data_IF_344538335384
#
_entry.id   IF_344538335384
#
_cell.length_a   1.000
_cell.length_b   1.000
_cell.length_c   1.000
_cell.angle_alpha   90.00
_cell.angle_beta   90.00
_cell.angle_gamma   90.00
#
_symmetry.space_group_name_H-M   'P 1'
#
loop_
_entity.id
_entity.type
_entity.pdbx_description
1 polymer ?
#
# COMPACT_ATOMS: atom_id res chain seq x y z
N UNK A 1 -5.34 -14.47 21.26
CA UNK A 1 -5.82 -13.30 21.58
C UNK A 1 -4.85 -12.38 22.00
N UNK A 2 -3.81 -12.00 22.96
CA UNK A 2 -2.99 -10.61 22.99
C UNK A 2 -2.16 -10.72 21.30
N UNK A 3 -1.53 -11.71 20.74
CA UNK A 3 -0.67 -11.26 20.11
C UNK A 3 -1.54 -10.97 18.81
N UNK A 4 -2.88 -11.45 18.02
CA UNK A 4 -3.89 -10.83 17.08
C UNK A 4 -4.26 -9.37 17.58
N UNK A 5 -4.57 -8.59 18.55
CA UNK A 5 -4.47 -7.67 18.72
C UNK A 5 -3.17 -6.55 18.77
N UNK A 6 -2.33 -7.03 18.89
CA UNK A 6 -0.80 -6.24 18.65
C UNK A 6 -0.80 -6.10 17.58
N UNK A 7 -0.62 -7.49 16.83
CA UNK A 7 -0.83 -7.12 15.10
C UNK A 7 -1.58 -6.73 14.30
N UNK A 8 -2.88 -6.31 14.72
CA UNK A 8 -3.98 -5.66 14.30
C UNK A 8 -3.63 -4.26 14.59
N UNK A 9 -3.06 -3.74 15.65
CA UNK A 9 -3.23 -2.38 15.95
C UNK A 9 -1.56 -1.92 15.36
N UNK A 10 -0.28 -2.75 15.29
CA UNK A 10 0.49 -2.62 14.47
C UNK A 10 0.25 -2.21 12.71
N UNK A 11 -1.05 -3.06 12.49
CA UNK A 11 -1.43 -3.31 10.99
C UNK A 11 -2.21 -1.89 10.66
N UNK A 12 -3.09 -1.33 10.90
CA UNK A 12 -3.96 -0.36 11.09
C UNK A 12 -4.06 0.64 11.64
N UNK A 13 -2.99 1.16 12.81
CA UNK A 13 -2.81 2.28 13.84
C UNK A 13 -1.13 2.66 13.30
N UNK A 14 0.31 1.55 13.77
CA UNK A 14 1.07 1.79 13.60
C UNK A 14 2.16 2.14 12.56
N UNK A 15 1.42 0.93 10.96
CA UNK A 15 2.41 1.34 9.72
C UNK A 15 1.32 2.80 9.36
N UNK A 16 0.19 2.63 9.51
CA UNK A 16 -0.67 3.95 8.75
C UNK A 16 0.21 5.54 9.89
N UNK A 17 0.47 5.37 10.91
CA UNK A 17 1.09 6.74 11.24
C UNK A 17 2.57 6.97 11.14
N UNK A 18 3.38 5.89 10.91
CA UNK A 18 4.59 5.92 10.27
C UNK A 18 4.97 6.17 8.88
N UNK A 19 3.56 6.17 8.05
CA UNK A 19 3.14 6.42 6.68
C UNK A 19 2.92 7.88 6.48
N UNK A 20 2.21 8.30 6.89
CA UNK A 20 1.48 9.50 6.81
C UNK A 20 2.32 10.66 6.69
N UNK A 21 3.59 10.85 7.88
CA UNK A 21 4.76 11.57 7.83
C UNK A 21 5.15 11.98 6.43
N UNK A 22 5.44 10.52 5.74
CA UNK A 22 6.52 10.42 4.66
C UNK A 22 5.35 10.97 3.19
N UNK A 23 3.93 10.56 3.25
CA UNK A 23 3.30 10.79 2.52
C UNK A 23 3.08 12.44 2.00
N UNK A 24 2.74 12.86 2.89
CA UNK A 24 2.95 14.46 3.30
C UNK A 24 3.55 14.95 3.12
N UNK A 25 5.15 14.80 3.81
CA UNK A 25 6.66 15.44 2.94
C UNK A 25 6.59 15.63 1.69
N UNK A 26 6.10 14.13 1.39
CA UNK A 26 6.28 13.59 -0.41
C UNK A 26 5.50 14.86 -1.10
N UNK A 27 4.15 14.95 -0.49
CA UNK A 27 3.40 15.83 -1.05
C UNK A 27 3.49 17.38 -1.44
N UNK A 28 4.05 18.05 -0.22
CA UNK A 28 4.94 19.13 -0.04
C UNK A 28 6.12 19.30 -1.69
N UNK A 29 7.04 18.80 -1.26
CA UNK A 29 8.13 18.22 -2.24
C UNK A 29 7.67 17.77 -4.33
N UNK A 30 7.08 17.12 -4.11
CA UNK A 30 5.98 17.29 -5.64
C UNK A 30 4.98 17.79 -6.32
N UNK A 31 4.71 18.97 -5.28
CA UNK A 31 3.49 19.56 -5.67
C UNK A 31 3.98 21.56 -5.31
N UNK A 32 2.51 21.92 -5.56
CA UNK A 32 2.38 23.69 -5.26
C UNK A 32 2.09 23.61 -4.17
N UNK A 33 1.73 22.47 -3.15
CA UNK A 33 1.01 22.69 -2.26
C UNK A 33 1.71 23.46 -0.90
N UNK A 34 1.41 24.26 -0.14
CA UNK A 34 2.22 25.36 0.88
C UNK A 34 2.34 24.24 2.19
N UNK A 35 3.41 25.09 2.68
CA UNK A 35 3.84 24.23 4.23
C UNK A 35 2.62 24.25 5.32
N UNK A 36 1.79 25.48 5.50
CA UNK A 36 0.66 25.15 6.25
C UNK A 36 -0.51 24.38 5.88
N UNK A 37 -0.80 24.19 4.85
CA UNK A 37 -1.69 22.99 4.42
C UNK A 37 -1.22 21.89 4.72
N UNK A 38 0.15 21.49 4.64
CA UNK A 38 0.39 19.83 5.11
C UNK A 38 0.77 19.86 6.47
N UNK A 39 1.09 20.79 7.30
CA UNK A 39 0.90 20.62 8.59
C UNK A 39 -0.55 20.26 8.91
N UNK A 40 -1.32 21.03 8.79
CA UNK A 40 -3.09 21.28 9.05
C UNK A 40 -3.05 19.24 8.61
N UNK A 41 -2.98 19.23 7.47
CA UNK A 41 -3.52 18.27 6.47
C UNK A 41 -3.17 16.81 7.17
N UNK A 42 -1.69 16.78 7.44
CA UNK A 42 -1.22 15.62 8.50
C UNK A 42 -1.63 15.37 9.47
N UNK A 43 -1.95 16.66 10.68
CA UNK A 43 -2.50 16.64 11.96
C UNK A 43 -4.21 16.14 11.89
N UNK A 44 -4.53 16.49 11.10
CA UNK A 44 -6.35 15.68 10.70
C UNK A 44 -6.40 14.22 10.31
N UNK A 45 -5.52 14.41 9.35
CA UNK A 45 -5.10 13.10 9.14
C UNK A 45 -5.04 11.79 10.06
N UNK A 46 -3.92 12.10 11.19
CA UNK A 46 -3.19 11.21 11.53
C UNK A 46 -4.44 11.05 12.72
N UNK A 47 -5.20 11.93 13.01
CA UNK A 47 -6.09 11.80 14.50
C UNK A 47 -7.57 10.86 13.41
N UNK A 48 -7.76 11.36 12.26
CA UNK A 48 -9.11 10.78 11.77
C UNK A 48 -8.27 8.62 11.01
N UNK A 49 -7.08 8.88 10.82
CA UNK A 49 -6.83 7.63 10.63
C UNK A 49 -6.32 6.41 11.46
N UNK A 50 -5.82 7.33 12.94
CA UNK A 50 -5.79 6.26 14.06
C UNK A 50 -7.32 6.39 14.23
N UNK A 51 -8.50 6.68 14.27
CA UNK A 51 -9.65 6.50 15.05
C UNK A 51 -9.93 5.63 13.73
N UNK A 52 -10.01 6.13 12.66
CA UNK A 52 -10.30 4.68 11.54
C UNK A 52 -9.51 3.25 12.10
N UNK A 53 -8.20 3.02 12.43
CA UNK A 53 -7.40 2.03 12.61
C UNK A 53 -8.05 0.95 13.63
N UNK A 54 -7.66 2.29 14.71
CA UNK A 54 -8.74 1.20 16.01
C UNK A 54 -9.98 1.21 16.23
N UNK A 55 -10.96 1.73 15.49
CA UNK A 55 -12.35 1.34 14.87
C UNK A 55 -12.16 -0.30 14.02
N UNK A 56 -11.30 -0.37 12.81
CA UNK A 56 -10.88 -1.45 12.39
C UNK A 56 -10.19 -2.61 13.42
N UNK A 57 -9.54 -2.52 14.30
CA UNK A 57 -9.09 -3.12 15.11
C UNK A 57 -10.24 -4.09 16.05
N UNK A 58 -11.22 -2.61 16.79
CA UNK A 58 -12.01 -3.14 17.20
C UNK A 58 -13.21 -3.89 16.56
N UNK A 59 -13.52 -3.45 15.13
CA UNK A 59 -14.56 -4.34 14.46
C UNK A 59 -14.31 -6.43 14.41
N UNK A 60 -12.90 -6.54 14.86
CA UNK A 60 -12.75 -7.83 15.02
C UNK A 60 -12.55 -8.95 16.19
N UNK A 61 -13.05 -7.69 17.19
CA UNK A 61 -13.62 -8.09 18.28
C UNK A 61 -15.16 -7.69 18.88
N UNK A 62 -15.84 -6.95 18.29
CA UNK A 62 -17.06 -6.27 18.87
C UNK A 62 -18.12 -5.89 17.73
N UNK A 63 -19.18 -5.83 17.84
CA UNK A 63 -20.31 -5.99 17.04
C UNK A 63 -20.52 -4.28 16.38
N UNK A 64 -19.18 -3.42 16.33
CA UNK A 64 -19.41 -2.31 16.06
C UNK A 64 -19.45 -1.91 14.90
N UNK A 65 -20.47 -2.45 13.86
CA UNK A 65 -20.06 -2.30 12.35
C UNK A 65 -20.50 -1.30 11.91
N UNK A 66 -21.27 -0.81 12.23
CA UNK A 66 -21.71 0.26 11.83
C UNK A 66 -20.82 1.61 12.22
N UNK A 67 -19.48 2.16 12.93
CA UNK A 67 -18.39 2.50 12.94
C UNK A 67 -17.67 2.21 11.57
N UNK A 68 -17.87 1.25 10.72
CA UNK A 68 -16.61 1.10 9.64
C UNK A 68 -17.17 1.85 8.67
N UNK A 69 -17.97 2.77 8.68
CA UNK A 69 -18.57 3.93 7.58
C UNK A 69 -17.22 4.87 7.66
N UNK A 70 -16.58 4.85 9.25
CA UNK A 70 -15.41 5.80 9.24
C UNK A 70 -14.65 5.10 8.41
N UNK A 71 -13.97 4.46 8.14
CA UNK A 71 -12.58 3.86 7.53
C UNK A 71 -12.97 4.87 6.14
N UNK A 72 -13.74 4.16 5.19
CA UNK A 72 -13.91 4.46 4.03
C UNK A 72 -13.66 5.78 3.47
N UNK A 73 -14.69 7.09 4.42
CA UNK A 73 -14.64 8.51 4.77
C UNK A 73 -13.41 8.79 4.83
N UNK A 74 -12.47 8.53 6.23
CA UNK A 74 -11.23 8.66 6.36
C UNK A 74 -9.92 8.26 5.18
N UNK A 75 -10.19 7.76 4.57
CA UNK A 75 -9.63 7.11 3.26
C UNK A 75 -9.61 8.28 2.63
N UNK A 76 -11.14 8.31 1.97
CA UNK A 76 -11.24 9.09 1.07
C UNK A 76 -11.18 10.80 1.05
N UNK A 77 -10.96 11.16 2.66
CA UNK A 77 -10.75 12.62 2.67
C UNK A 77 -8.79 12.43 2.49
N UNK A 78 -8.20 11.63 3.14
CA UNK A 78 -6.95 11.31 2.55
C UNK A 78 -6.63 10.93 0.85
N UNK A 79 -7.02 10.69 0.33
CA UNK A 79 -6.95 10.69 -1.21
C UNK A 79 -7.44 11.55 -1.77
N UNK A 80 -8.83 12.57 -1.13
CA UNK A 80 -8.57 13.80 -1.74
C UNK A 80 -7.23 15.00 -1.48
N UNK A 81 -6.79 14.93 -0.02
CA UNK A 81 -5.45 15.47 -0.17
C UNK A 81 -4.54 15.03 -1.18
N UNK A 82 -4.34 13.54 -1.12
CA UNK A 82 -3.32 12.77 -2.40
C UNK A 82 -3.47 13.43 -3.76
N UNK A 83 -5.20 13.41 -3.71
CA UNK A 83 -5.06 14.35 -5.34
C UNK A 83 -5.25 15.99 -5.32
N UNK A 84 -5.12 16.73 -4.36
CA UNK A 84 -5.18 17.95 -4.70
C UNK A 84 -3.31 18.31 -4.99
N UNK A 85 -2.47 17.31 -3.91
CA UNK A 85 -0.73 17.45 -4.46
C UNK A 85 -0.56 16.64 -5.84
N UNK A 86 -0.77 16.11 -6.07
CA UNK A 86 -0.70 15.23 -7.22
C UNK A 86 -1.58 15.91 -8.25
N UNK A 87 -2.49 16.57 -8.63
CA UNK A 87 -2.92 17.59 -9.38
C UNK A 87 -2.18 18.57 -10.02
N UNK A 88 -1.89 19.14 -9.13
CA UNK A 88 -1.29 20.34 -8.55
C UNK A 88 -0.08 20.39 -8.42
N UNK A 89 1.03 19.16 -9.73
CA UNK A 89 2.23 19.15 -9.30
C UNK A 89 3.27 20.30 -10.10
N UNK A 90 4.35 20.19 -9.11
CA UNK A 90 5.46 21.45 -9.18
C UNK A 90 6.46 20.56 -10.13
N UNK A 91 7.28 21.62 -11.06
CA UNK A 91 8.01 20.89 -12.37
C UNK A 91 9.24 19.52 -11.75
N UNK A 92 9.41 19.41 -10.80
CA UNK A 92 10.01 18.05 -10.45
C UNK A 92 10.09 17.03 -11.53
N UNK A 93 11.43 17.09 -11.77
CA UNK A 93 11.92 15.53 -13.34
C UNK A 93 11.82 14.18 -12.56
N UNK A 94 11.96 14.31 -10.86
CA UNK A 94 11.89 12.85 -10.10
C UNK A 94 10.96 12.05 -10.85
N UNK A 95 11.00 10.59 -9.95
CA UNK A 95 9.63 9.73 -10.10
C UNK A 95 9.28 9.61 -8.52
N UNK A 96 9.33 10.56 -7.82
CA UNK A 96 8.98 10.71 -6.69
C UNK A 96 7.47 10.52 -6.71
N UNK A 97 6.96 11.18 -7.41
CA UNK A 97 5.41 11.72 -7.25
C UNK A 97 4.74 10.67 -8.10
N UNK A 98 5.27 9.48 -9.05
CA UNK A 98 4.99 8.27 -9.25
C UNK A 98 4.53 7.66 -8.31
N UNK A 99 5.87 7.12 -7.54
CA UNK A 99 6.03 6.11 -6.38
C UNK A 99 4.92 6.33 -5.42
N UNK A 100 4.71 8.06 -4.97
CA UNK A 100 3.51 8.58 -4.14
C UNK A 100 2.35 7.91 -4.63
N UNK A 101 2.00 8.18 -5.69
CA UNK A 101 1.14 7.96 -6.72
C UNK A 101 0.62 6.56 -6.17
N UNK A 102 1.29 5.67 -6.47
CA UNK A 102 1.15 3.74 -6.49
C UNK A 102 0.95 3.81 -5.08
N UNK A 103 1.58 4.17 -4.31
CA UNK A 103 1.32 4.20 -2.68
C UNK A 103 -0.04 4.52 -2.21
N UNK A 104 -0.07 5.85 -3.13
CA UNK A 104 -1.71 6.21 -2.33
C UNK A 104 -2.67 5.10 -2.93
N UNK A 105 -2.59 4.78 -4.28
CA UNK A 105 -3.66 3.99 -4.52
C UNK A 105 -3.47 2.27 -3.83
N UNK A 106 -2.63 1.72 -3.38
CA UNK A 106 -2.42 0.90 -2.90
C UNK A 106 -2.95 0.64 -1.12
N UNK A 107 -2.43 2.10 -0.99
CA UNK A 107 -3.00 2.50 0.52
C UNK A 107 -4.47 2.58 0.73
N UNK A 108 -5.43 3.15 -0.55
CA UNK A 108 -6.74 3.16 -0.41
C UNK A 108 -7.30 1.85 -0.58
N UNK A 109 -6.43 0.69 -1.65
CA UNK A 109 -6.79 -0.36 -1.42
C UNK A 109 -6.91 -1.27 -0.68
N UNK A 110 -6.01 -1.16 0.41
CA UNK A 110 -5.66 -1.90 1.35
C UNK A 110 -6.82 -1.75 2.66
N UNK A 111 -7.16 0.47 2.05
CA UNK A 111 -8.46 0.10 3.01
C UNK A 111 -9.62 -0.03 3.05
N UNK A 112 -9.93 -0.21 2.13
CA UNK A 112 -11.81 -0.89 1.03
C UNK A 112 -11.58 -2.46 1.55
N UNK A 113 -10.31 -2.91 1.33
CA UNK A 113 -10.70 -3.92 1.73
C UNK A 113 -10.65 -4.09 3.17
N UNK A 114 -10.06 -3.80 4.02
CA UNK A 114 -9.83 -3.73 5.31
C UNK A 114 -11.50 -3.68 5.77
N UNK A 115 -12.07 -2.53 5.43
CA UNK A 115 -13.47 -2.12 5.41
C UNK A 115 -14.51 -3.42 5.06
N UNK A 116 -14.25 -3.81 3.91
CA UNK A 116 -15.00 -5.03 3.62
C UNK A 116 -14.54 -6.14 4.55
N UNK A 117 -13.82 -6.54 4.57
CA UNK A 117 -13.08 -7.73 5.38
C UNK A 117 -13.48 -7.49 6.80
N UNK A 118 -13.57 -6.30 7.87
CA UNK A 118 -13.96 -6.14 8.74
C UNK A 118 -15.65 -6.38 8.80
N UNK A 119 -16.90 -6.29 7.71
CA UNK A 119 -18.05 -6.86 7.76
C UNK A 119 -18.32 -8.13 8.12
N UNK A 120 -19.38 -7.82 9.70
CA UNK A 120 -19.47 -9.34 10.07
C UNK A 120 -20.55 -9.95 9.22
N UNK A 121 -20.93 -9.94 8.17
CA UNK A 121 -21.49 -10.63 7.22
C UNK A 121 -20.43 -11.72 6.17
N UNK A 122 -19.22 -10.93 5.90
CA UNK A 122 -18.26 -11.31 5.17
C UNK A 122 -17.09 -12.34 6.09
N UNK A 123 -17.63 -11.68 7.17
CA UNK A 123 -16.22 -12.95 8.18
C UNK A 123 -16.34 -14.50 7.80
N UNK A 124 -17.26 -14.99 8.57
CA UNK A 124 -17.49 -16.82 7.75
C UNK A 124 -16.63 -16.88 6.35
N UNK A 125 -16.79 -15.96 5.11
CA UNK A 125 -15.79 -16.05 4.10
C UNK A 125 -14.96 -16.41 4.65
N UNK A 126 -14.05 -15.92 5.34
CA UNK A 126 -12.53 -15.57 5.25
C UNK A 126 -11.47 -16.39 6.15
N UNK A 127 -12.37 -17.66 6.64
CA UNK A 127 -11.77 -18.42 7.25
C UNK A 127 -10.62 -19.24 6.14
N UNK A 128 -9.66 -19.36 6.76
CA UNK A 128 -8.91 -20.37 5.77
C UNK A 128 -8.64 -19.64 4.24
N UNK A 129 -8.26 -18.58 3.75
CA UNK A 129 -8.27 -17.69 3.23
C UNK A 129 -7.02 -16.94 2.90
N UNK A 130 -6.83 -16.41 1.81
CA UNK A 130 -5.31 -15.01 1.19
C UNK A 130 -5.89 -14.25 1.15
N UNK A 131 -7.25 -13.62 1.51
CA UNK A 131 -7.75 -12.18 1.87
C UNK A 131 -6.73 -11.35 3.34
N UNK A 132 -6.42 -11.66 4.23
CA UNK A 132 -5.61 -11.13 5.59
C UNK A 132 -4.00 -10.70 4.61
N UNK A 133 -3.98 -12.14 4.38
CA UNK A 133 -2.62 -11.96 3.59
C UNK A 133 -2.70 -11.06 2.33
N UNK A 134 -3.52 -10.56 1.53
CA UNK A 134 -3.49 -9.65 0.59
C UNK A 134 -3.73 -8.68 1.07
N UNK A 135 -4.67 -8.28 2.26
CA UNK A 135 -4.50 -6.60 2.75
C UNK A 135 -3.41 -6.65 3.31
N UNK A 136 -2.25 -7.18 4.05
CA UNK A 136 -1.10 -7.12 4.64
C UNK A 136 -0.08 -6.44 3.46
N UNK A 137 -0.22 -7.24 2.26
CA UNK A 137 1.05 -6.67 1.64
C UNK A 137 0.54 -5.99 0.60
N UNK A 138 -1.03 -5.44 0.53
CA UNK A 138 -1.22 -4.29 0.24
C UNK A 138 -0.76 -3.01 0.93
N UNK A 139 -0.69 -2.73 2.40
CA UNK A 139 0.12 -2.01 3.24
C UNK A 139 1.78 -2.32 3.19
N UNK A 140 2.52 -3.47 3.44
CA UNK A 140 3.71 -3.26 3.16
C UNK A 140 3.90 -2.96 1.06
N UNK A 141 3.43 -2.77 0.50
CA UNK A 141 3.71 -2.32 -0.72
C UNK A 141 3.14 -0.88 -0.82
N UNK A 142 2.47 -0.63 0.06
CA UNK A 142 2.59 1.05 -0.11
C UNK A 142 3.83 1.32 0.84
N UNK A 143 4.16 1.56 1.80
CA UNK A 143 5.35 1.90 2.37
C UNK A 143 6.33 1.63 1.38
N UNK A 144 6.34 0.36 0.69
CA UNK A 144 7.65 -0.09 -0.35
C UNK A 144 7.70 1.28 -1.03
N UNK A 145 5.88 1.74 -1.47
CA UNK A 145 6.37 2.56 -2.97
C UNK A 145 6.37 4.09 -2.46
N UNK A 146 6.22 4.46 -1.10
CA UNK A 146 6.76 5.53 -0.46
C UNK A 146 8.10 6.05 0.05
N UNK A 147 9.01 4.53 0.57
CA UNK A 147 10.26 4.87 0.57
C UNK A 147 11.04 5.25 -0.74
N UNK A 148 10.17 4.02 -1.80
CA UNK A 148 11.21 4.25 -2.90
C UNK A 148 11.19 6.22 -3.40
N UNK A 149 9.85 6.90 -3.14
CA UNK A 149 9.22 8.01 -3.58
C UNK A 149 10.47 8.98 -2.68
N UNK A 150 10.32 8.40 -1.46
CA UNK A 150 11.29 9.60 -0.25
C UNK A 150 12.97 9.25 -0.93
N UNK A 151 13.24 7.59 -1.27
CA UNK A 151 14.87 7.72 -2.23
C UNK A 151 15.06 8.44 -2.87
N UNK A 152 14.13 8.80 -4.24
CA UNK A 152 14.00 9.21 -5.39
C UNK A 152 14.15 11.01 -4.91
N UNK A 153 13.25 11.43 -4.38
CA UNK A 153 13.30 13.07 -3.84
C UNK A 153 14.53 13.30 -3.31
N UNK A 154 14.62 12.84 -1.62
CA UNK A 154 15.53 13.15 -0.96
C UNK A 154 17.16 12.76 -1.85
N UNK A 155 17.18 11.99 -2.90
CA UNK A 155 18.74 11.67 -3.17
C UNK A 155 18.67 13.08 -3.95
N UNK A 156 17.46 13.28 -5.09
CA UNK A 156 17.36 14.68 -5.96
C UNK A 156 17.93 16.16 -5.17
N UNK A 157 17.60 16.00 -3.91
CA UNK A 157 17.81 17.07 -2.87
C UNK A 157 18.73 17.17 -2.94
N UNK A 158 19.46 16.35 -2.07
CA UNK A 158 20.70 15.94 -1.77
C UNK A 158 22.09 16.03 -2.52
N UNK A 159 21.69 15.97 -3.81
CA UNK A 159 21.88 16.54 -5.43
C UNK A 159 22.06 17.47 -5.81
N UNK A 160 21.09 18.39 -5.02
CA UNK A 160 20.67 19.72 -5.91
C UNK A 160 20.77 19.54 -6.91
N UNK A 161 20.05 18.71 -7.95
CA UNK A 161 19.49 18.09 -9.18
C UNK A 161 18.23 17.54 -8.97
N UNK A 162 17.10 18.16 -9.95
CA UNK A 162 15.99 18.20 -9.96
C UNK A 162 16.05 17.00 -10.79
N UNK A 163 16.32 15.48 -11.43
CA UNK A 163 16.63 14.85 -12.28
C UNK A 163 16.29 13.34 -11.68
N UNK A 164 16.24 12.46 -12.39
CA UNK A 164 15.30 11.27 -12.40
C UNK A 164 16.91 10.73 -12.08
N UNK A 165 16.66 9.77 -10.73
CA UNK A 165 17.54 9.32 -9.77
C UNK A 165 17.60 7.72 -10.48
N UNK A 166 16.98 7.27 -11.12
CA UNK A 166 16.85 6.32 -11.51
C UNK A 166 15.40 6.45 -12.71
N UNK A 167 15.72 5.06 -13.70
CA UNK A 167 14.76 5.19 -14.76
C UNK A 167 13.50 4.73 -14.37
N UNK A 168 12.65 4.63 -15.45
CA UNK A 168 11.00 3.62 -15.83
C UNK A 168 11.01 2.32 -15.66
N UNK A 169 12.61 1.73 -16.13
CA UNK A 169 12.16 0.12 -16.17
C UNK A 169 12.07 -0.43 -14.49
N UNK A 170 12.62 0.16 -13.92
CA UNK A 170 12.48 -0.51 -11.94
C UNK A 170 11.07 -0.42 -11.27
N UNK A 171 10.64 1.35 -12.12
CA UNK A 171 9.33 1.49 -11.65
C UNK A 171 8.23 0.45 -11.92
N UNK A 172 8.15 0.42 -13.71
CA UNK A 172 7.22 -0.59 -14.05
C UNK A 172 7.73 -2.03 -13.82
N UNK A 173 8.80 -2.72 -13.58
CA UNK A 173 8.92 -3.95 -13.23
C UNK A 173 8.88 -4.33 -11.46
N UNK A 174 8.94 -3.37 -10.56
CA UNK A 174 7.99 -3.77 -9.29
C UNK A 174 6.75 -2.83 -9.43
N UNK A 175 6.01 -2.29 -10.14
CA UNK A 175 4.81 -2.02 -9.95
C UNK A 175 4.07 -3.15 -10.45
N UNK A 176 4.09 -3.62 -11.54
CA UNK A 176 3.75 -5.24 -12.16
C UNK A 176 3.78 -6.05 -11.13
N UNK A 177 4.98 -6.18 -10.41
CA UNK A 177 4.86 -7.69 -9.75
C UNK A 177 4.01 -6.94 -8.47
N UNK A 178 3.95 -5.87 -8.02
CA UNK A 178 2.95 -5.51 -6.81
C UNK A 178 1.60 -5.70 -7.11
N UNK A 179 0.93 -5.16 -8.51
CA UNK A 179 -0.46 -5.22 -8.91
C UNK A 179 -0.70 -6.72 -9.68
N UNK A 180 0.30 -6.88 -10.08
CA UNK A 180 -0.05 -8.49 -10.91
C UNK A 180 -0.09 -9.54 -9.41
N UNK A 181 0.66 -9.31 -8.70
CA UNK A 181 0.95 -10.36 -7.10
C UNK A 181 -0.41 -9.75 -6.84
N UNK A 182 -0.83 -9.00 -6.26
CA UNK A 182 -2.00 -8.67 -5.53
C UNK A 182 -3.54 -9.22 -6.43
N UNK A 183 -3.37 -9.22 -7.40
CA UNK A 183 -4.71 -9.34 -8.67
C UNK A 183 -4.36 -10.94 -8.35
N UNK A 184 -3.45 -11.85 -8.42
CA UNK A 184 -3.56 -13.07 -7.92
C UNK A 184 -3.76 -13.75 -6.94
N UNK A 185 -3.18 -12.77 -6.01
CA UNK A 185 -3.17 -13.27 -4.38
C UNK A 185 -5.12 -13.11 -4.27
N UNK A 186 -6.06 -12.25 -4.73
CA UNK A 186 -7.13 -11.64 -5.06
C UNK A 186 -8.34 -13.23 -5.58
N UNK A 187 -8.01 -12.66 -6.62
CA UNK A 187 -7.93 -14.97 -7.17
C UNK A 187 -7.76 -15.70 -6.49
N UNK A 188 -6.71 -16.01 -5.73
CA UNK A 188 -7.12 -16.80 -4.93
C UNK A 188 -7.48 -17.12 -3.62
N UNK A 189 -7.65 -15.56 -3.05
CA UNK A 189 -8.91 -15.75 -2.02
C UNK A 189 -10.28 -15.94 -2.60
N UNK A 190 -10.74 -15.42 -3.60
CA UNK A 190 -11.92 -15.58 -4.15
C UNK A 190 -12.29 -16.61 -4.30
N UNK A 191 -11.49 -17.45 -4.96
CA UNK A 191 -11.73 -18.92 -5.49
C UNK A 191 -11.96 -20.13 -4.02
N UNK A 192 -10.83 -19.64 -2.79
CA UNK A 192 -11.12 -20.04 -1.86
C UNK A 192 -12.38 -20.16 -1.04
N UNK A 193 -12.99 -18.66 -0.60
CA UNK A 193 -14.00 -18.07 -0.33
C UNK A 193 -15.11 -18.85 -0.49
N UNK A 194 -15.14 -18.99 -2.12
CA UNK A 194 -16.19 -19.70 -2.47
C UNK A 194 -16.01 -21.44 -2.79
N UNK A 195 -15.20 -21.48 -3.07
CA UNK A 195 -14.89 -22.87 -3.31
C UNK A 195 -15.30 -23.81 -1.90
N UNK A 196 -14.87 -22.95 -0.41
CA UNK A 196 -14.84 -23.66 0.97
C UNK A 196 -16.30 -23.44 1.35
N UNK A 197 -16.42 -21.90 1.81
CA UNK A 197 -17.67 -21.49 2.21
C UNK A 197 -19.06 -21.67 1.55
N UNK A 198 -18.98 -21.42 -0.18
CA UNK A 198 -20.23 -21.79 -0.63
C UNK A 198 -20.46 -23.01 -1.63
N UNK A 199 -19.83 -23.56 -2.10
CA UNK A 199 -19.38 -24.54 -2.78
C UNK A 199 -19.47 -26.00 -2.04
N UNK A 200 -19.02 -25.75 -0.62
CA UNK A 200 -18.20 -27.24 0.44
C UNK A 200 -17.36 -28.01 -0.77
N UNK A 201 -16.37 -27.43 -1.65
CA UNK A 201 -15.26 -28.03 -2.57
C UNK A 201 -14.22 -28.95 -1.31
N UNK A 202 -14.06 -30.00 -1.25
CA UNK A 202 -12.67 -30.66 -0.61
C UNK A 202 -11.43 -29.36 -0.76
N UNK A 203 -11.02 -28.75 0.82
CA UNK A 203 -9.86 -28.38 0.48
C UNK A 203 -8.75 -28.55 -0.08
N UNK A 204 -8.75 -29.75 -0.47
CA UNK A 204 -7.42 -30.56 -1.66
C UNK A 204 -7.69 -30.32 -2.53
N UNK A 205 -9.07 -30.26 -3.68
CA UNK A 205 -9.30 -29.83 -4.56
C UNK A 205 -9.14 -28.61 -4.64
N UNK A 206 -9.42 -27.79 -4.10
CA UNK A 206 -9.43 -25.98 -4.04
C UNK A 206 -7.58 -26.10 -4.13
N UNK A 207 -6.79 -26.54 -4.01
CA UNK A 207 -5.28 -26.39 -2.93
C UNK A 207 -4.65 -26.63 -4.56
N UNK A 208 -5.18 -27.82 -5.32
CA UNK A 208 -4.71 -28.08 -6.35
C UNK A 208 -4.96 -27.52 -7.42
N UNK A 209 -6.06 -26.88 -7.69
CA UNK A 209 -6.64 -26.02 -8.32
C UNK A 209 -6.32 -24.36 -8.32
N UNK A 210 -5.94 -23.98 -7.38
CA UNK A 210 -4.61 -22.97 -6.88
C UNK A 210 -3.20 -22.89 -7.37
N UNK A 211 -2.71 -24.25 -7.45
CA UNK A 211 -1.80 -24.33 -8.03
C UNK A 211 -0.97 -23.30 -9.10
N UNK A 212 -1.56 -23.10 -9.93
CA UNK A 212 -0.70 -22.29 -11.16
C UNK A 212 -1.02 -20.52 -10.78
N UNK A 213 -2.10 -20.41 -9.77
CA UNK A 213 -2.00 -19.18 -9.28
C UNK A 213 -0.78 -18.74 -8.40
N UNK A 214 -0.85 -19.72 -7.38
CA UNK A 214 0.51 -19.63 -6.59
C UNK A 214 1.88 -19.87 -7.34
N UNK A 215 2.11 -20.45 -8.48
CA UNK A 215 3.31 -20.12 -9.68
C UNK A 215 3.45 -18.15 -9.59
N UNK A 216 2.06 -17.82 -10.61
CA UNK A 216 1.89 -16.75 -10.73
C UNK A 216 2.14 -15.61 -9.63
N UNK A 217 1.68 -15.90 -8.51
CA UNK A 217 1.74 -15.08 -7.13
C UNK A 217 3.77 -14.86 -7.31
N UNK A 218 4.42 -16.01 -6.66
CA UNK A 218 5.66 -16.22 -6.67
C UNK A 218 6.52 -15.75 -7.68
N UNK A 219 6.17 -15.88 -8.74
CA UNK A 219 6.40 -15.23 -9.91
C UNK A 219 6.86 -13.38 -10.25
N UNK A 220 5.51 -13.43 -9.33
CA UNK A 220 5.45 -11.67 -9.39
C UNK A 220 6.61 -10.97 -8.20
N UNK A 221 6.89 -12.08 -6.63
CA UNK A 221 7.98 -11.54 -5.50
C UNK A 221 8.84 -11.47 -6.32
N UNK A 222 9.25 -12.60 -7.38
CA UNK A 222 10.73 -12.08 -8.34
C UNK A 222 10.57 -11.41 -9.15
N UNK A 223 9.62 -10.54 -10.18
CA UNK A 223 9.34 -9.76 -10.46
C UNK A 223 10.18 -8.00 -9.67
N UNK A 224 9.39 -8.11 -8.14
CA UNK A 224 9.43 -7.20 -7.60
C UNK A 224 10.79 -6.96 -7.42
N UNK A 225 11.79 -8.05 -6.77
CA UNK A 225 12.99 -8.88 -6.62
C UNK A 225 13.67 -8.03 -7.70
N UNK A 226 14.00 -8.75 -8.59
CA UNK A 226 14.63 -7.97 -10.10
C UNK A 226 13.90 -6.51 -9.96
N UNK A 227 13.22 -5.90 -9.97
CA UNK A 227 12.98 -4.72 -10.20
C UNK A 227 13.98 -3.93 -9.27
N UNK A 228 13.86 -4.24 -8.08
CA UNK A 228 14.67 -3.83 -6.53
C UNK A 228 16.32 -4.19 -6.75
N UNK A 229 16.61 -5.24 -7.34
CA UNK A 229 17.76 -5.35 -8.02
C UNK A 229 18.46 -3.86 -8.83
N UNK A 230 17.83 -4.12 -10.22
CA UNK A 230 17.87 -3.14 -11.21
C UNK A 230 17.84 -1.24 -10.85
N UNK A 231 17.04 -1.14 -9.96
CA UNK A 231 16.66 -0.12 -9.16
C UNK A 231 18.13 0.20 -7.95
N UNK A 232 18.63 -0.63 -7.65
CA UNK A 232 19.85 -0.47 -6.59
C UNK A 232 21.25 -0.40 -7.52
N UNK A 233 21.47 -1.21 -8.31
CA UNK A 233 22.20 -0.79 -9.72
C UNK A 233 22.25 0.47 -10.69
N UNK A 234 21.31 0.79 -10.67
CA UNK A 234 21.09 2.30 -11.93
C UNK A 234 21.13 3.19 -10.61
N UNK A 235 20.97 3.41 -9.35
CA UNK A 235 21.35 4.33 -7.95
C UNK A 235 22.32 4.21 -8.49
N UNK A 236 23.02 3.19 -7.71
CA UNK A 236 25.12 3.13 -7.34
C UNK A 236 25.37 3.71 -8.89
N UNK A 237 25.49 2.97 -10.00
CA UNK A 237 26.13 3.68 -11.35
C UNK A 237 25.58 5.23 -11.59
N UNK A 238 24.48 6.09 -11.41
CA UNK A 238 24.22 7.21 -11.03
C UNK A 238 24.95 8.06 -10.32
N UNK A 239 25.34 7.33 -8.78
CA UNK A 239 26.33 8.22 -7.90
C UNK A 239 28.15 8.51 -8.28
N UNK A 240 28.37 7.32 -9.18
CA UNK A 240 29.50 6.98 -9.07
C UNK A 240 29.56 8.57 -9.97
N UNK A 241 28.96 8.38 -11.45
CA UNK A 241 29.85 9.57 -12.37
C UNK A 241 29.15 10.83 -12.34
N UNK A 242 28.43 11.22 -10.82
CA UNK A 242 28.65 12.77 -10.16
C UNK A 242 29.88 13.30 -9.72
N UNK A 243 30.12 12.44 -9.07
CA UNK A 243 31.73 12.54 -8.22
C UNK A 243 33.16 12.60 -9.61
N UNK A 244 33.24 12.16 -10.66
CA UNK A 244 34.03 12.36 -11.31
C UNK A 244 33.50 13.35 -12.09
#
# INVERSE_FOLDING_TARGET
WQSSLAWWLRLHVGYVLTELPIAFWLMLRVSNVQRPWVIRGLRSMSIMLTIAGVVLVLAQVTSLSLLLIWVPMAYGIFAAHSYRALSDRNPTQTLAAHWLAIGVLLFILMSVLGGVLGLASVQPYLVDTFWLGLQSDLAYYALVAWVLALLNQGTAELRQHNRRVTGFVPLWTISAGIFGGGFVLALMSIVQSYGLHVFDVPAETIEQSLLPLAFLWVGSKLLIAIGLGIYGIQFQRRRVMARE
#
